data_IF_625895534108
#
_entry.id   IF_625895534108
#
_cell.length_a   1.000
_cell.length_b   1.000
_cell.length_c   1.000
_cell.angle_alpha   90.00
_cell.angle_beta   90.00
_cell.angle_gamma   90.00
#
_symmetry.space_group_name_H-M   'P 1'
#
loop_
_entity.id
_entity.type
_entity.pdbx_description
1 polymer ?
#
# COMPACT_ATOMS: atom_id res chain seq x y z
N UNK A 1 6.53 -7.17 -13.53
CA UNK A 1 6.23 -5.95 -11.97
C UNK A 1 6.24 -4.51 -12.59
N UNK A 2 5.41 -3.88 -12.25
CA UNK A 2 5.53 -2.29 -11.82
C UNK A 2 6.67 -1.52 -11.38
N UNK A 3 7.75 -1.20 -12.07
CA UNK A 3 8.59 -0.29 -11.54
C UNK A 3 8.58 0.44 -10.47
N UNK A 4 8.76 0.84 -9.36
CA UNK A 4 8.28 1.93 -8.77
C UNK A 4 9.45 3.29 -8.79
N UNK A 5 8.59 4.03 -9.93
CA UNK A 5 8.94 5.38 -10.68
C UNK A 5 9.55 6.47 -8.95
N UNK A 6 8.40 6.59 -8.13
CA UNK A 6 8.70 7.48 -6.84
C UNK A 6 9.22 7.13 -5.74
N UNK A 7 9.72 8.01 -5.15
CA UNK A 7 10.17 7.83 -4.20
C UNK A 7 9.15 7.80 -2.89
N UNK A 8 9.02 6.91 -1.50
CA UNK A 8 8.27 6.52 -1.14
C UNK A 8 7.96 8.09 0.17
N UNK A 9 8.96 8.84 0.27
CA UNK A 9 8.66 9.83 1.03
C UNK A 9 8.11 11.28 0.34
N UNK A 10 8.24 11.22 -1.02
CA UNK A 10 7.51 12.34 -1.63
C UNK A 10 5.89 12.26 -1.57
N UNK A 11 5.66 10.64 -1.19
CA UNK A 11 4.15 10.48 -1.28
C UNK A 11 3.87 11.20 -0.19
N UNK A 12 4.49 10.99 1.64
CA UNK A 12 4.00 11.36 2.48
C UNK A 12 4.33 12.97 2.39
N UNK A 13 5.03 13.75 1.83
CA UNK A 13 5.12 15.01 1.75
C UNK A 13 4.23 15.75 0.71
N UNK A 14 3.34 14.91 -0.36
CA UNK A 14 2.71 15.15 -1.24
C UNK A 14 1.30 15.19 -0.65
N UNK A 15 1.13 13.98 0.31
CA UNK A 15 -0.24 13.64 1.07
C UNK A 15 -0.41 14.43 2.63
N UNK A 16 0.70 15.41 2.74
CA UNK A 16 0.31 16.12 3.93
C UNK A 16 0.24 15.00 5.28
N UNK A 17 0.91 13.99 5.12
CA UNK A 17 0.82 12.56 6.56
C UNK A 17 2.03 11.76 6.34
N UNK A 18 2.33 11.60 7.61
CA UNK A 18 3.48 10.21 7.59
C UNK A 18 2.64 8.85 7.30
N UNK A 19 2.34 8.91 6.39
CA UNK A 19 1.82 7.12 6.14
C UNK A 19 2.05 6.35 6.68
N UNK A 20 3.35 5.86 7.12
CA UNK A 20 3.58 4.59 7.81
C UNK A 20 4.02 4.83 8.91
N UNK A 21 3.83 5.81 9.87
CA UNK A 21 3.77 6.31 11.14
C UNK A 21 5.55 6.07 11.34
N UNK A 22 6.54 6.37 10.55
CA UNK A 22 8.18 6.29 10.67
C UNK A 22 8.38 7.77 11.54
N UNK A 23 9.19 7.42 12.36
CA UNK A 23 9.74 8.57 13.05
C UNK A 23 11.12 9.30 12.21
N UNK A 24 11.70 8.23 11.33
CA UNK A 24 12.73 8.96 9.92
C UNK A 24 11.87 9.46 8.66
N UNK A 25 10.65 9.37 9.09
CA UNK A 25 9.96 10.35 7.90
C UNK A 25 9.81 12.02 7.74
N UNK A 26 10.94 12.09 6.26
CA UNK A 26 10.91 13.75 5.92
C UNK A 26 9.63 14.55 6.49
N UNK A 27 8.55 13.78 5.90
CA UNK A 27 7.61 14.74 6.42
C UNK A 27 7.28 14.89 7.96
N UNK A 28 8.23 14.67 8.87
CA UNK A 28 8.16 15.01 10.33
C UNK A 28 8.77 16.48 10.37
N UNK A 29 9.97 16.38 9.51
CA UNK A 29 10.59 17.71 9.55
C UNK A 29 10.38 18.89 8.35
N UNK A 30 9.46 18.42 7.24
CA UNK A 30 9.19 19.28 6.28
C UNK A 30 7.54 19.11 6.18
N UNK A 31 6.71 19.67 6.58
CA UNK A 31 5.52 18.82 5.94
C UNK A 31 5.26 19.64 5.30
N UNK A 32 5.54 20.50 4.10
CA UNK A 32 5.17 21.00 2.83
C UNK A 32 5.53 19.96 2.00
N UNK A 33 4.46 20.17 0.84
CA UNK A 33 4.70 19.43 -0.74
C UNK A 33 6.00 19.25 -1.18
N UNK A 34 7.03 18.24 -1.89
CA UNK A 34 7.60 18.37 -2.33
C UNK A 34 8.00 19.48 -3.72
N UNK A 35 9.72 19.87 -4.17
CA UNK A 35 9.67 20.59 -5.01
C UNK A 35 9.56 21.97 -4.36
N UNK A 36 10.70 22.69 -5.67
CA UNK A 36 11.20 24.26 -5.73
C UNK A 36 10.05 25.19 -4.71
N UNK A 37 8.84 25.08 -5.42
CA UNK A 37 7.28 26.02 -5.13
C UNK A 37 6.38 25.14 -3.76
N UNK A 38 6.95 23.85 -2.60
CA UNK A 38 6.25 23.45 -2.17
C UNK A 38 5.70 24.27 -0.79
N UNK A 39 6.93 25.16 -0.75
CA UNK A 39 6.32 25.91 0.35
C UNK A 39 5.64 26.77 0.30
N UNK A 40 5.74 27.44 -0.95
CA UNK A 40 4.43 28.80 -1.09
C UNK A 40 3.18 28.16 -1.57
N UNK A 41 3.10 26.74 -1.58
CA UNK A 41 1.76 26.25 -2.56
C UNK A 41 0.82 26.44 -1.07
N UNK A 42 0.18 27.04 -0.67
CA UNK A 42 -0.84 27.06 0.37
C UNK A 42 -2.15 26.55 0.00
N UNK A 43 -2.53 26.05 -1.70
CA UNK A 43 -3.83 26.11 -1.95
C UNK A 43 -4.78 25.22 -1.73
N UNK A 44 -6.21 26.13 -1.14
CA UNK A 44 -7.00 25.51 -0.80
C UNK A 44 -7.55 24.50 -1.79
N UNK A 45 -7.66 23.05 -0.47
CA UNK A 45 -7.92 21.91 -1.34
C UNK A 45 -9.98 22.49 -1.91
N UNK A 46 -10.25 22.26 -3.09
CA UNK A 46 -11.59 21.82 -3.58
C UNK A 46 -12.19 20.59 -2.88
N UNK A 47 -13.32 20.60 -2.91
CA UNK A 47 -14.23 19.14 -2.07
C UNK A 47 -13.72 17.84 -2.93
N UNK A 48 -13.68 17.71 -4.22
CA UNK A 48 -12.92 16.84 -4.97
C UNK A 48 -11.17 16.70 -4.95
N UNK A 49 -10.78 17.82 -4.53
CA UNK A 49 -9.17 17.76 -4.36
C UNK A 49 -9.34 16.68 -3.10
N UNK A 50 -10.01 17.02 -2.22
CA UNK A 50 -9.55 16.45 -0.87
C UNK A 50 -10.63 14.61 -0.52
N UNK A 51 -11.41 14.34 -1.71
CA UNK A 51 -11.81 13.26 -2.03
C UNK A 51 -10.73 12.39 -2.62
N UNK A 52 -10.21 13.05 -3.99
CA UNK A 52 -8.99 12.21 -4.34
C UNK A 52 -8.14 12.11 -3.41
N UNK A 53 -7.34 13.21 -2.44
CA UNK A 53 -6.61 12.81 -1.94
C UNK A 53 -6.70 11.84 -0.38
N UNK A 54 -7.78 11.72 -0.46
CA UNK A 54 -8.18 10.69 0.55
C UNK A 54 -8.10 9.14 -0.12
N UNK A 55 -8.40 9.13 -1.12
CA UNK A 55 -8.13 7.85 -2.17
C UNK A 55 -6.34 7.75 -2.35
N UNK A 56 -6.18 9.05 -2.54
CA UNK A 56 -4.44 8.16 -2.69
C UNK A 56 -3.68 8.23 -1.41
N UNK A 57 -4.08 8.51 -0.50
CA UNK A 57 -3.63 8.27 0.71
C UNK A 57 -3.92 6.78 0.91
N UNK A 58 -4.77 6.05 0.64
CA UNK A 58 -5.49 4.68 0.49
C UNK A 58 -4.75 3.95 -0.07
N UNK A 59 -4.27 4.30 -1.33
CA UNK A 59 -3.80 3.44 -2.35
C UNK A 59 -2.15 3.59 -1.85
N UNK A 60 -1.58 4.77 -1.75
CA UNK A 60 -0.35 4.92 -1.45
C UNK A 60 0.39 4.26 -0.11
N UNK A 61 -0.94 3.81 1.00
CA UNK A 61 -0.35 3.17 2.31
C UNK A 61 -0.32 1.37 2.11
N UNK A 62 -1.07 1.32 1.28
CA UNK A 62 -1.05 -0.23 0.88
C UNK A 62 -0.06 -0.68 -0.92
N UNK A 63 1.57 0.91 -0.28
CA UNK A 63 2.48 0.58 -1.61
C UNK A 63 2.20 0.59 -3.06
N UNK A 64 1.50 1.82 -2.56
CA UNK A 64 1.06 2.79 -4.14
C UNK A 64 0.76 1.58 -5.18
N UNK A 65 -0.52 1.15 -5.03
CA UNK A 65 -1.40 0.21 -5.61
C UNK A 65 -1.65 1.06 -7.02
N UNK A 66 -1.74 0.90 -8.49
CA UNK A 66 -2.09 1.29 -9.66
C UNK A 66 -3.49 1.57 -9.65
N UNK A 67 -4.04 2.14 -10.26
CA UNK A 67 -5.80 2.48 -10.76
C UNK A 67 -6.31 1.62 -11.03
N UNK A 68 -5.82 1.11 -11.80
CA UNK A 68 -6.28 -0.28 -12.67
C UNK A 68 -7.00 -1.10 -11.51
N UNK A 69 -5.83 -1.68 -10.91
CA UNK A 69 -5.70 -2.42 -9.42
C UNK A 69 -6.84 -1.83 -8.14
N UNK A 70 -6.19 -1.00 -8.43
CA UNK A 70 -7.77 -0.31 -7.24
C UNK A 70 -8.95 -0.17 -7.57
N UNK A 71 -8.98 0.26 -8.48
CA UNK A 71 -10.42 0.23 -9.18
C UNK A 71 -10.94 -1.00 -9.16
N UNK A 72 -10.17 -2.28 -10.04
CA UNK A 72 -10.86 -3.95 -9.59
C UNK A 72 -10.73 -4.47 -8.63
N UNK A 73 -10.29 -3.99 -7.45
CA UNK A 73 -10.39 -4.30 -5.90
C UNK A 73 -12.13 -3.47 -5.51
N UNK A 74 -12.21 -2.63 -5.48
CA UNK A 74 -13.34 -1.37 -5.76
C UNK A 74 -14.26 -2.13 -6.28
N UNK A 75 -14.29 -2.57 -7.22
CA UNK A 75 -15.57 -3.23 -8.29
C UNK A 75 -16.16 -4.55 -7.01
N UNK A 76 -14.92 -5.47 -6.80
CA UNK A 76 -15.45 -6.52 -5.92
C UNK A 76 -15.78 -6.41 -4.70
N UNK A 77 -15.25 -4.96 -3.90
CA UNK A 77 -15.59 -4.65 -2.54
C UNK A 77 -17.59 -4.29 -2.77
N UNK A 78 -17.73 -3.72 -3.43
CA UNK A 78 -19.33 -3.29 -4.14
C UNK A 78 -20.16 -4.08 -4.06
N UNK A 79 -19.67 -5.77 -5.55
CA UNK A 79 -20.13 -7.09 -4.76
C UNK A 79 -20.66 -7.96 -3.89
N UNK A 80 -19.68 -7.55 -3.18
CA UNK A 80 -19.67 -8.11 -1.69
C UNK A 80 -21.07 -7.57 -0.86
N UNK A 81 -22.05 -8.93 -0.38
CA UNK A 81 -22.60 -8.40 0.63
C UNK A 81 -22.19 -7.32 1.74
N UNK A 82 -22.45 -6.12 2.58
CA UNK A 82 -22.26 -5.65 3.57
C UNK A 82 -21.86 -3.86 3.60
N UNK A 83 -20.93 -3.67 4.62
CA UNK A 83 -20.71 -2.50 4.00
C UNK A 83 -19.01 -2.38 2.58
N UNK A 84 -19.66 -1.64 1.71
CA UNK A 84 -18.88 -1.51 0.63
C UNK A 84 -17.09 -1.04 1.62
N UNK A 85 -17.09 0.18 2.32
CA UNK A 85 -15.46 0.05 2.92
C UNK A 85 -14.76 -0.86 3.83
N UNK A 86 -15.40 -1.78 4.47
CA UNK A 86 -15.17 -2.86 5.17
C UNK A 86 -14.47 -3.95 4.50
N UNK A 87 -15.39 -4.14 3.33
CA UNK A 87 -14.91 -4.74 2.32
C UNK A 87 -14.22 -4.72 1.50
N UNK A 88 -13.69 -3.16 1.46
CA UNK A 88 -12.61 -2.57 0.53
C UNK A 88 -11.11 -2.92 1.47
N UNK A 89 -11.39 -2.67 2.67
CA UNK A 89 -10.33 -2.81 3.59
C UNK A 89 -9.98 -3.93 3.74
N UNK A 90 -11.24 -4.96 4.07
CA UNK A 90 -11.03 -6.47 4.05
C UNK A 90 -9.98 -7.20 2.95
N UNK A 91 -10.21 -6.99 1.42
CA UNK A 91 -9.73 -7.14 0.13
C UNK A 91 -8.36 -6.31 0.24
N UNK A 92 -7.90 -5.24 0.27
CA UNK A 92 -6.44 -5.25 0.75
C UNK A 92 -5.74 -5.65 1.88
N UNK A 93 -6.35 -5.71 2.94
CA UNK A 93 -5.44 -6.47 4.07
C UNK A 93 -5.42 -7.80 3.87
N UNK A 94 -6.28 -8.63 3.15
CA UNK A 94 -5.64 -10.06 2.42
C UNK A 94 -4.94 -10.17 1.58
N UNK A 95 -4.40 -9.17 0.51
CA UNK A 95 -3.43 -9.19 0.24
C UNK A 95 -1.61 -9.49 0.30
N UNK A 96 -1.19 -10.65 0.00
CA UNK A 96 -0.17 -11.56 0.41
C UNK A 96 1.02 -10.25 0.69
N UNK A 97 1.15 -9.35 0.19
CA UNK A 97 2.12 -8.01 0.21
C UNK A 97 1.64 -7.30 1.72
N UNK A 98 0.50 -6.97 1.75
CA UNK A 98 -0.15 -6.55 3.58
C UNK A 98 0.02 -7.63 4.71
N UNK A 99 -0.39 -8.53 4.37
CA UNK A 99 -0.06 -9.61 5.48
C UNK A 99 1.44 -9.94 5.53
N UNK A 100 2.35 -9.91 4.88
CA UNK A 100 3.77 -10.23 5.08
C UNK A 100 4.20 -9.10 5.89
N UNK A 101 3.65 -8.08 5.63
CA UNK A 101 4.25 -6.46 6.02
C UNK A 101 3.64 -6.38 7.77
N UNK A 102 2.48 -7.01 7.85
CA UNK A 102 1.42 -7.12 9.08
C UNK A 102 2.14 -8.07 10.10
N UNK A 103 2.74 -9.54 9.22
CA UNK A 103 3.36 -10.08 10.07
C UNK A 103 4.92 -9.67 10.41
N UNK A 104 5.13 -8.85 10.41
CA UNK A 104 6.73 -8.40 10.90
C UNK A 104 7.39 -8.75 10.43
N UNK A 105 7.42 -9.36 8.58
CA UNK A 105 8.60 -10.32 8.17
C UNK A 105 9.16 -9.63 7.29
N UNK A 106 8.87 -8.16 6.94
CA UNK A 106 9.75 -6.91 6.26
C UNK A 106 8.99 -6.04 6.90
N UNK A 107 10.49 -4.89 7.46
CA UNK A 107 10.27 -3.69 7.66
C UNK A 107 9.27 -2.90 7.05
N UNK A 108 8.70 -2.65 5.49
CA UNK A 108 7.80 -2.23 4.76
C UNK A 108 7.24 -2.91 3.85
N UNK A 109 6.24 -2.54 3.35
CA UNK A 109 5.02 -2.79 2.01
C UNK A 109 5.72 -3.27 0.99
N UNK A 110 6.75 -1.93 0.66
CA UNK A 110 8.00 -2.34 -0.57
C UNK A 110 8.89 -3.61 -0.34
N UNK A 111 9.36 -3.82 1.13
CA UNK A 111 10.14 -4.60 1.53
C UNK A 111 9.54 -6.12 0.78
N UNK A 112 8.36 -6.16 1.46
CA UNK A 112 7.31 -7.42 1.13
C UNK A 112 6.67 -7.55 -0.12
N UNK A 113 6.87 -6.88 -1.25
CA UNK A 113 6.73 -7.17 -2.23
C UNK A 113 7.93 -7.49 -2.94
N UNK A 114 8.94 -6.90 -2.53
CA UNK A 114 10.73 -7.37 -3.55
C UNK A 114 10.65 -9.03 -2.95
N UNK A 115 11.02 -9.24 -1.50
CA UNK A 115 10.16 -10.62 -0.86
C UNK A 115 9.81 -11.49 -1.58
N UNK A 116 8.01 -11.21 -1.96
CA UNK A 116 7.59 -12.26 -2.50
C UNK A 116 7.95 -12.64 -3.82
N UNK A 117 8.01 -11.47 -4.17
CA UNK A 117 8.88 -11.28 -6.19
C UNK A 117 10.23 -11.99 -6.43
N UNK A 118 11.03 -12.17 -5.18
CA UNK A 118 11.91 -12.96 -5.04
C UNK A 118 11.95 -14.29 -5.02
N UNK A 119 10.38 -14.36 -4.49
CA UNK A 119 10.15 -16.13 -4.66
C UNK A 119 10.64 -16.32 -3.02
N UNK A 120 10.96 -16.03 -2.02
CA UNK A 120 11.23 -16.10 -0.42
C UNK A 120 9.83 -16.88 0.60
N UNK A 121 8.51 -16.75 -0.39
CA UNK A 121 7.02 -16.64 0.46
C UNK A 121 6.37 -17.90 -0.29
N UNK A 122 5.93 -19.26 0.58
CA UNK A 122 4.92 -20.16 0.04
C UNK A 122 4.09 -19.96 0.48
N UNK A 123 2.87 -19.90 -0.29
CA UNK A 123 1.69 -20.53 0.13
C UNK A 123 1.48 -21.80 -0.02
N UNK A 124 0.44 -22.28 1.11
CA UNK A 124 0.04 -23.84 1.34
C UNK A 124 1.16 -24.88 0.57
N UNK A 125 2.37 -24.80 0.94
CA UNK A 125 3.49 -25.63 0.73
C UNK A 125 3.91 -25.08 -1.26
N UNK A 126 3.10 -24.01 -1.64
CA UNK A 126 3.53 -24.03 -2.66
C UNK A 126 4.36 -21.98 -2.95
N UNK A 127 5.53 -22.42 -3.92
CA UNK A 127 5.90 -21.02 -4.05
C UNK A 127 4.99 -20.34 -4.77
N UNK A 128 5.12 -18.65 -4.36
CA UNK A 128 4.10 -17.75 -4.55
C UNK A 128 4.63 -16.44 -5.04
N UNK A 129 5.15 -15.89 -5.93
CA UNK A 129 5.84 -14.63 -6.84
C UNK A 129 5.03 -13.12 -6.68
N UNK A 130 3.79 -13.47 -6.82
CA UNK A 130 2.86 -12.76 -6.69
C UNK A 130 2.15 -12.05 -5.79
N UNK A 131 2.54 -10.69 -5.83
CA UNK A 131 2.37 -9.58 -4.41
C UNK A 131 1.34 -9.29 -4.06
N UNK A 132 0.91 -9.19 -5.31
CA UNK A 132 -1.07 -8.93 -5.18
C UNK A 132 -1.90 -10.23 -4.95
N UNK A 133 -1.65 -11.64 -4.44
CA UNK A 133 -2.09 -12.55 -4.46
C UNK A 133 -2.88 -11.98 -3.23
N UNK A 134 -4.24 -13.22 -3.77
CA UNK A 134 -5.50 -13.05 -2.24
C UNK A 134 -5.21 -14.13 -1.39
N UNK A 135 -4.96 -13.93 -0.37
CA UNK A 135 -5.34 -14.97 0.28
C UNK A 135 -6.54 -15.22 1.28
N UNK A 136 -7.08 -16.21 1.54
CA UNK A 136 -8.08 -16.89 2.09
C UNK A 136 -7.77 -17.10 3.82
N UNK A 137 -8.67 -16.72 4.72
CA UNK A 137 -8.34 -17.30 6.15
C UNK A 137 -7.50 -18.79 6.52
N UNK A 138 -7.65 -19.27 5.83
CA UNK A 138 -6.96 -20.55 6.05
C UNK A 138 -5.80 -21.09 5.44
N UNK A 139 -5.61 -19.95 4.43
CA UNK A 139 -4.22 -19.68 3.96
C UNK A 139 -2.87 -20.18 4.98
N UNK A 140 -2.08 -21.04 4.64
CA UNK A 140 -0.90 -21.01 5.48
C UNK A 140 0.57 -20.01 4.60
N UNK A 141 1.00 -19.58 5.55
CA UNK A 141 2.21 -18.77 5.01
C UNK A 141 3.98 -19.41 5.55
N UNK A 142 4.70 -19.49 4.61
CA UNK A 142 5.53 -20.38 4.90
C UNK A 142 7.04 -19.36 4.36
N UNK A 143 7.55 -19.42 4.88
CA UNK A 143 8.95 -18.53 4.32
C UNK A 143 9.92 -19.56 3.85
N UNK A 144 10.68 -19.85 3.09
CA UNK A 144 11.63 -20.11 2.32
C UNK A 144 12.92 -21.12 3.22
N UNK A 145 13.53 -21.92 3.98
CA UNK A 145 14.34 -21.67 4.94
C UNK A 145 15.86 -21.05 4.34
N UNK A 146 16.02 -20.90 3.49
CA UNK A 146 17.38 -20.58 2.47
C UNK A 146 16.69 -19.22 2.28
N UNK A 147 16.46 -17.81 2.55
CA UNK A 147 16.14 -16.82 2.46
C UNK A 147 16.94 -15.77 3.18
#
# INVERSE_FOLDING_TARGET
>A
MTKRLNSKHKIDRRLKVNLWGRPKSPFNKRAYPPGQHGQSKNAKLSDYGTQLQAKQKLKSYYGNINERQFRNVYRKAIMKKGDTAENLIGLLERRLDSVIYRAKFSSTIFSSRQFINHGHVKVNGKKVNISSYLLSEEDTIEIKDKS
#
